data_IF_454139569502
#
_entry.id   IF_454139569502
#
_cell.length_a   1.000
_cell.length_b   1.000
_cell.length_c   1.000
_cell.angle_alpha   90.00
_cell.angle_beta   90.00
_cell.angle_gamma   90.00
#
_symmetry.space_group_name_H-M   'P 1'
#
loop_
_entity.id
_entity.type
_entity.pdbx_description
1 polymer ?
#
# COMPACT_ATOMS: atom_id res chain seq x y z
N UNK A 1 40.88 -10.07 -33.44
CA UNK A 1 40.96 -11.66 -33.88
C UNK A 1 40.70 -12.18 -32.38
N UNK A 2 39.50 -12.48 -32.39
CA UNK A 2 38.56 -13.74 -33.46
C UNK A 2 37.30 -13.96 -32.65
N UNK A 3 35.87 -13.80 -33.61
CA UNK A 3 35.04 -13.87 -33.32
C UNK A 3 34.32 -15.10 -33.78
N UNK A 4 33.06 -15.88 -32.73
CA UNK A 4 31.75 -16.46 -33.21
C UNK A 4 31.21 -16.58 -32.01
N UNK A 5 29.97 -16.03 -32.22
CA UNK A 5 28.99 -16.77 -32.77
C UNK A 5 28.37 -18.32 -32.34
N UNK A 6 27.38 -17.92 -31.63
CA UNK A 6 25.70 -18.27 -31.87
C UNK A 6 25.21 -19.41 -32.61
N UNK A 7 24.34 -20.64 -31.98
CA UNK A 7 23.44 -20.38 -31.90
C UNK A 7 22.64 -21.69 -30.69
N UNK A 8 21.49 -21.91 -29.97
CA UNK A 8 19.68 -21.79 -30.39
C UNK A 8 19.67 -23.78 -30.42
N UNK A 9 18.44 -24.11 -29.63
CA UNK A 9 17.27 -24.17 -29.59
C UNK A 9 17.23 -26.00 -29.08
N UNK A 10 16.56 -26.09 -28.02
CA UNK A 10 15.60 -27.53 -28.13
C UNK A 10 14.38 -27.24 -27.40
N UNK A 11 13.33 -27.36 -28.70
CA UNK A 11 11.82 -27.41 -28.49
C UNK A 11 11.28 -28.59 -27.91
N UNK A 12 10.18 -28.59 -27.59
CA UNK A 12 8.80 -30.21 -28.06
C UNK A 12 7.64 -30.14 -27.04
N UNK A 13 6.77 -30.67 -27.01
CA UNK A 13 5.63 -30.33 -27.93
C UNK A 13 4.30 -30.72 -27.85
N UNK A 14 3.20 -29.93 -28.62
CA UNK A 14 2.04 -30.07 -28.01
C UNK A 14 1.28 -31.25 -28.56
N UNK A 15 0.76 -32.28 -27.22
CA UNK A 15 -0.66 -33.11 -27.64
C UNK A 15 -1.86 -33.00 -27.69
N UNK A 16 -2.24 -32.21 -28.76
CA UNK A 16 -4.09 -32.89 -29.01
C UNK A 16 -4.58 -34.59 -29.02
N UNK A 17 -5.38 -34.44 -28.12
CA UNK A 17 -6.28 -35.55 -28.68
C UNK A 17 -7.74 -35.27 -28.64
N UNK A 18 -7.90 -35.43 -30.09
CA UNK A 18 -9.57 -35.66 -30.74
C UNK A 18 -9.95 -37.22 -30.77
N UNK A 19 -11.41 -37.35 -30.17
CA UNK A 19 -12.23 -38.17 -30.31
C UNK A 19 -13.24 -37.58 -30.58
N UNK A 20 -13.64 -38.46 -31.54
CA UNK A 20 -14.67 -38.54 -32.67
C UNK A 20 -16.22 -39.13 -32.00
N UNK A 21 -17.42 -38.50 -31.91
CA UNK A 21 -18.25 -38.98 -31.80
C UNK A 21 -19.46 -38.26 -32.71
N UNK A 22 -20.45 -39.34 -33.29
CA UNK A 22 -21.39 -39.00 -34.37
C UNK A 22 -22.25 -37.72 -34.22
N UNK A 23 -23.00 -37.21 -35.84
CA UNK A 23 -23.34 -35.94 -36.08
C UNK A 23 -24.95 -36.18 -35.91
N UNK A 24 -25.47 -34.92 -34.92
CA UNK A 24 -26.70 -34.70 -34.63
C UNK A 24 -26.49 -32.96 -35.34
N UNK A 25 -27.58 -32.82 -36.48
CA UNK A 25 -28.73 -31.87 -37.09
C UNK A 25 -28.32 -30.62 -36.49
N UNK A 26 -28.04 -29.95 -37.76
CA UNK A 26 -28.24 -28.18 -37.84
C UNK A 26 -29.48 -27.56 -37.25
N UNK A 27 -29.03 -26.91 -36.17
CA UNK A 27 -29.76 -25.42 -35.97
C UNK A 27 -29.55 -24.39 -36.14
N UNK A 28 -29.67 -23.78 -37.01
CA UNK A 28 -29.05 -22.34 -37.05
C UNK A 28 -29.60 -21.42 -35.49
N UNK A 29 -28.65 -20.94 -35.21
CA UNK A 29 -28.98 -20.33 -34.09
C UNK A 29 -28.02 -18.99 -33.67
N UNK A 30 -29.06 -18.05 -34.18
CA UNK A 30 -28.38 -16.29 -34.26
C UNK A 30 -27.14 -15.93 -33.16
N UNK A 31 -26.58 -15.75 -34.39
CA UNK A 31 -25.04 -15.09 -33.70
C UNK A 31 -25.28 -13.40 -32.94
N UNK A 32 -26.26 -13.75 -32.08
CA UNK A 32 -26.21 -12.15 -31.03
C UNK A 32 -24.76 -11.74 -30.64
N UNK A 33 -23.48 -11.21 -31.13
CA UNK A 33 -22.65 -11.38 -30.26
C UNK A 33 -22.81 -10.22 -29.58
N UNK A 34 -22.82 -10.75 -27.80
CA UNK A 34 -23.42 -10.01 -26.76
C UNK A 34 -21.84 -9.16 -26.48
N UNK A 35 -21.16 -7.84 -27.19
CA UNK A 35 -20.36 -7.30 -26.84
C UNK A 35 -19.93 -7.02 -25.98
N UNK A 36 -20.36 -7.76 -24.70
CA UNK A 36 -20.02 -8.01 -23.28
C UNK A 36 -18.36 -8.27 -23.18
N UNK A 37 -17.83 -7.01 -23.23
CA UNK A 37 -16.50 -7.15 -22.42
C UNK A 37 -16.12 -8.08 -21.06
N UNK A 38 -15.96 -9.16 -21.15
CA UNK A 38 -15.36 -9.71 -20.34
C UNK A 38 -14.63 -8.79 -18.99
N UNK A 39 -15.42 -9.27 -17.84
CA UNK A 39 -15.14 -7.95 -16.98
C UNK A 39 -13.61 -9.15 -16.17
N UNK A 40 -12.18 -8.30 -16.31
CA UNK A 40 -11.16 -8.65 -16.45
C UNK A 40 -11.27 -9.71 -14.36
N UNK A 41 -10.46 -10.77 -14.56
CA UNK A 41 -10.94 -11.42 -12.67
C UNK A 41 -10.14 -10.52 -12.06
N UNK A 42 -10.80 -10.69 -10.86
CA UNK A 42 -10.12 -10.16 -9.67
C UNK A 42 -8.55 -10.95 -9.29
N UNK A 43 -7.85 -10.12 -8.69
CA UNK A 43 -6.69 -10.43 -8.34
C UNK A 43 -6.64 -11.34 -7.21
N UNK A 44 -5.72 -12.79 -7.19
CA UNK A 44 -5.45 -13.11 -6.15
C UNK A 44 -4.90 -12.65 -5.29
N UNK A 45 -4.51 -12.99 -3.42
CA UNK A 45 -3.93 -12.52 -3.10
C UNK A 45 -1.90 -12.62 -2.96
N UNK A 46 -1.96 -14.29 -3.93
CA UNK A 46 -0.54 -14.93 -3.75
C UNK A 46 -0.49 -13.82 -5.32
N UNK A 47 -1.11 -13.83 -6.04
CA UNK A 47 -0.79 -12.95 -7.23
C UNK A 47 0.19 -11.68 -6.69
N UNK A 48 -1.16 -11.07 -6.19
CA UNK A 48 -0.52 -9.93 -5.84
C UNK A 48 0.84 -9.67 -4.79
N UNK A 49 1.15 -10.71 -3.64
CA UNK A 49 2.27 -11.10 -2.89
C UNK A 49 3.45 -11.03 -4.49
N UNK A 50 2.93 -12.12 -4.95
CA UNK A 50 4.24 -12.53 -6.46
C UNK A 50 4.74 -11.04 -6.82
N UNK A 51 3.99 -10.41 -6.77
CA UNK A 51 4.43 -8.78 -7.78
C UNK A 51 5.57 -7.98 -6.36
N UNK A 52 4.76 -8.33 -4.95
CA UNK A 52 5.63 -7.47 -3.99
C UNK A 52 7.18 -8.34 -4.18
N UNK A 53 7.48 -9.62 -4.24
CA UNK A 53 7.89 -10.28 -3.75
C UNK A 53 9.45 -9.87 -5.39
N UNK A 54 8.69 -10.04 -6.16
CA UNK A 54 9.73 -9.57 -7.65
C UNK A 54 10.26 -7.93 -7.19
N UNK A 55 9.25 -7.04 -6.89
CA UNK A 55 9.73 -5.61 -6.31
C UNK A 55 10.87 -5.66 -5.05
N UNK A 56 10.39 -6.81 -4.09
CA UNK A 56 11.72 -6.69 -3.31
C UNK A 56 13.02 -7.24 -3.90
N UNK A 57 13.16 -8.18 -4.64
CA UNK A 57 14.07 -8.16 -5.43
C UNK A 57 14.79 -7.24 -6.04
N UNK A 58 14.00 -6.99 -6.85
CA UNK A 58 14.38 -5.50 -7.66
C UNK A 58 14.93 -4.34 -6.71
N UNK A 59 14.44 -4.26 -5.47
CA UNK A 59 14.83 -2.97 -4.60
C UNK A 59 16.06 -3.74 -4.30
N UNK A 60 16.37 -4.72 -4.03
CA UNK A 60 18.27 -4.72 -3.14
C UNK A 60 19.07 -5.26 -4.31
N UNK A 61 18.64 -5.52 -5.62
CA UNK A 61 19.20 -5.23 -7.04
C UNK A 61 19.32 -3.60 -7.25
N UNK A 62 18.62 -2.67 -6.41
CA UNK A 62 18.75 -1.32 -7.20
C UNK A 62 18.12 -1.16 -8.46
N UNK A 63 17.37 -2.13 -8.89
CA UNK A 63 16.78 -2.17 -10.43
C UNK A 63 15.73 -1.30 -10.20
N UNK A 64 15.72 0.24 -10.76
CA UNK A 64 15.12 1.14 -10.97
C UNK A 64 14.37 1.25 -12.30
N UNK A 65 14.22 0.79 -12.91
CA UNK A 65 13.65 -0.10 -14.48
C UNK A 65 12.53 -0.61 -13.94
N UNK A 66 12.70 -1.69 -12.93
CA UNK A 66 11.75 -2.30 -12.69
C UNK A 66 10.43 -2.08 -12.50
N UNK A 67 11.30 -0.67 -11.54
CA UNK A 67 9.75 0.30 -10.71
C UNK A 67 9.43 1.43 -11.36
N UNK A 68 9.61 1.89 -12.46
CA UNK A 68 9.65 2.21 -13.40
C UNK A 68 8.16 1.80 -14.17
N UNK A 69 8.30 0.31 -14.39
CA UNK A 69 6.93 -0.04 -14.83
C UNK A 69 6.05 -0.51 -13.96
N UNK A 70 6.39 -1.02 -13.21
CA UNK A 70 5.33 -1.60 -11.67
C UNK A 70 4.77 -0.32 -10.92
N UNK A 71 5.64 0.78 -11.04
CA UNK A 71 4.87 1.59 -10.16
C UNK A 71 3.57 2.62 -10.99
N UNK A 72 2.63 2.93 -10.42
CA UNK A 72 1.01 3.91 -11.22
C UNK A 72 2.26 4.67 -11.46
N UNK A 73 1.58 5.93 -12.17
CA UNK A 73 1.69 7.33 -12.68
C UNK A 73 1.27 8.18 -11.48
N UNK A 74 0.17 7.69 -10.36
CA UNK A 74 0.02 8.50 -9.32
C UNK A 74 0.75 7.34 -8.26
N UNK A 75 1.34 7.39 -8.00
CA UNK A 75 2.20 6.46 -7.28
C UNK A 75 2.57 7.53 -6.23
N UNK A 76 2.42 7.20 -4.70
CA UNK A 76 2.85 7.81 -3.33
C UNK A 76 3.08 7.60 -2.50
N UNK A 77 3.70 7.87 -1.68
CA UNK A 77 4.51 6.86 -0.08
C UNK A 77 4.73 7.89 0.23
N UNK A 78 5.06 8.15 1.54
CA UNK A 78 5.73 8.75 2.85
C UNK A 78 7.23 8.28 2.93
N UNK A 79 8.08 9.04 3.05
CA UNK A 79 8.89 9.00 3.59
C UNK A 79 9.68 10.13 4.66
N UNK A 80 10.77 10.19 5.58
CA UNK A 80 11.32 11.07 6.35
C UNK A 80 9.94 12.57 6.53
N UNK A 81 8.41 12.36 7.11
CA UNK A 81 7.78 13.13 6.91
C UNK A 81 6.99 13.91 5.54
N UNK A 82 7.52 13.52 4.40
CA UNK A 82 7.58 14.19 3.46
C UNK A 82 6.71 13.15 2.30
N UNK A 83 6.03 13.94 1.05
CA UNK A 83 5.26 12.53 0.40
C UNK A 83 6.23 12.52 -0.62
N UNK A 84 6.19 11.28 -1.67
CA UNK A 84 6.91 10.82 -2.58
C UNK A 84 6.22 10.41 -3.55
N UNK A 85 6.76 11.21 -4.66
CA UNK A 85 5.81 10.57 -5.93
C UNK A 85 6.96 9.16 -6.89
N UNK A 86 6.26 8.71 -8.08
CA UNK A 86 6.85 8.03 -8.75
C UNK A 86 8.57 8.18 -9.04
N UNK A 87 8.69 9.14 -9.52
CA UNK A 87 10.02 9.61 -9.93
C UNK A 87 11.14 9.72 -8.83
N UNK A 88 10.70 10.22 -7.90
CA UNK A 88 11.63 10.69 -6.31
C UNK A 88 12.00 9.25 -5.84
N UNK A 89 11.11 8.34 -5.96
CA UNK A 89 11.27 6.68 -5.43
C UNK A 89 12.15 6.11 -5.92
N UNK A 90 11.93 6.28 -7.95
CA UNK A 90 13.09 6.09 -8.61
C UNK A 90 14.24 6.14 -8.45
N UNK A 91 14.32 7.13 -8.33
CA UNK A 91 15.54 8.18 -7.99
C UNK A 91 16.10 7.94 -6.63
N UNK A 92 15.48 7.12 -5.89
CA UNK A 92 15.94 6.53 -3.94
C UNK A 92 16.57 5.40 -4.80
N UNK A 93 15.83 4.81 -5.24
CA UNK A 93 15.97 2.91 -5.38
C UNK A 93 17.24 3.32 -6.23
N UNK A 94 17.24 3.95 -7.27
CA UNK A 94 18.43 3.92 -8.15
C UNK A 94 20.02 3.90 -7.00
N UNK A 95 20.10 4.53 -6.02
CA UNK A 95 21.19 5.38 -5.07
C UNK A 95 21.32 4.57 -4.04
N UNK A 96 20.23 3.30 -4.16
CA UNK A 96 20.77 2.29 -3.00
C UNK A 96 21.59 1.23 -3.40
N UNK A 97 21.96 0.99 -1.71
CA UNK A 97 23.11 -0.51 -2.31
C UNK A 97 22.51 -1.33 -0.69
N UNK A 98 21.65 -2.35 -1.22
CA UNK A 98 21.44 -3.49 -0.26
C UNK A 98 22.78 -4.86 -0.02
N UNK A 99 22.93 -4.45 1.23
CA UNK A 99 23.32 -6.47 1.41
C UNK A 99 22.59 -6.75 1.95
N UNK A 100 21.54 -7.71 1.51
CA UNK A 100 20.21 -8.94 1.97
C UNK A 100 20.85 -10.37 2.14
N UNK A 101 20.88 -10.92 3.09
CA UNK A 101 21.20 -12.35 3.33
C UNK A 101 19.81 -13.23 2.92
N UNK A 102 18.96 -13.09 3.74
CA UNK A 102 17.69 -13.36 3.58
C UNK A 102 16.65 -12.84 4.08
N UNK A 103 15.37 -12.93 3.41
CA UNK A 103 14.10 -12.13 3.40
C UNK A 103 13.16 -13.10 2.93
N UNK A 104 11.73 -12.89 3.96
CA UNK A 104 10.80 -13.44 3.34
C UNK A 104 9.55 -12.69 3.22
N UNK A 105 8.42 -13.18 2.63
CA UNK A 105 6.93 -12.67 2.54
C UNK A 105 6.10 -13.47 2.57
N UNK A 106 5.18 -13.48 3.58
CA UNK A 106 4.04 -14.76 4.01
C UNK A 106 2.88 -13.83 4.79
N UNK A 107 2.17 -14.12 4.98
CA UNK A 107 0.79 -14.14 5.62
C UNK A 107 -0.25 -13.15 4.62
N UNK A 108 -0.55 -13.14 2.97
CA UNK A 108 -1.11 -12.47 2.93
C UNK A 108 -2.22 -12.12 3.30
N UNK A 109 -2.56 -11.17 3.28
CA UNK A 109 -4.21 -10.65 3.53
C UNK A 109 -4.60 -9.75 2.57
N UNK A 110 -5.88 -9.57 1.66
CA UNK A 110 -6.23 -8.86 1.16
C UNK A 110 -7.47 -8.09 1.37
N UNK A 111 -6.88 -6.58 1.23
CA UNK A 111 -9.03 -6.19 1.21
C UNK A 111 -9.42 -5.64 -0.37
N UNK A 112 -10.38 -5.58 -0.72
CA UNK A 112 -10.82 -5.29 -1.36
C UNK A 112 -11.28 -3.36 -1.36
N UNK A 113 -11.20 -2.64 -2.35
CA UNK A 113 -11.38 -1.31 -1.91
C UNK A 113 -11.95 -0.72 -2.96
N UNK A 114 -11.80 -0.90 -4.15
CA UNK A 114 -13.12 -1.29 -5.67
C UNK A 114 -13.37 -2.79 -6.79
N UNK A 115 -13.63 -2.75 -7.69
CA UNK A 115 -13.10 -3.41 -8.82
C UNK A 115 -12.11 -3.64 -8.75
N UNK A 116 -11.17 -2.46 -9.04
CA UNK A 116 -9.89 -2.25 -9.96
C UNK A 116 -8.85 -1.72 -9.00
N UNK A 117 -9.00 -1.61 -7.90
CA UNK A 117 -8.37 -1.23 -6.26
C UNK A 117 -8.27 -1.86 -5.24
N UNK A 118 -6.95 -2.74 -5.42
CA UNK A 118 -7.13 -3.60 -3.88
C UNK A 118 -6.19 -3.16 -2.99
N UNK A 119 -6.09 -3.47 -1.50
CA UNK A 119 -4.92 -3.46 -0.44
C UNK A 119 -4.65 -4.92 -0.07
N UNK A 120 -2.91 -5.09 -0.54
CA UNK A 120 -2.85 -5.90 0.03
C UNK A 120 -1.29 -6.08 1.25
N UNK A 121 -1.66 -6.45 2.81
CA UNK A 121 -1.11 -6.54 3.72
C UNK A 121 -0.46 -8.18 3.83
N UNK A 122 1.21 -8.02 4.59
CA UNK A 122 1.63 -9.20 4.60
C UNK A 122 2.74 -8.64 5.46
N UNK A 123 3.55 -10.04 6.35
CA UNK A 123 4.54 -9.85 6.89
C UNK A 123 6.04 -10.02 6.43
N UNK A 124 6.64 -9.49 6.51
CA UNK A 124 8.76 -9.06 5.94
C UNK A 124 8.88 -9.15 7.06
N UNK A 125 9.96 -10.38 6.68
CA UNK A 125 11.30 -10.84 7.61
C UNK A 125 12.18 -10.72 6.58
N UNK A 126 13.46 -9.62 7.59
CA UNK A 126 15.09 -9.25 6.68
C UNK A 126 16.03 -9.71 7.63
N UNK A 127 16.90 -10.01 6.68
CA UNK A 127 18.15 -10.11 7.25
C UNK A 127 19.32 -9.21 6.64
N UNK A 128 19.57 -7.97 6.86
CA UNK A 128 20.56 -6.99 6.13
C UNK A 128 20.69 -5.81 6.55
N UNK A 129 20.89 -5.31 5.13
CA UNK A 129 21.95 -3.53 6.04
C UNK A 129 21.37 -3.29 4.29
N UNK A 130 21.02 -1.49 4.17
CA UNK A 130 20.86 -0.77 2.87
C UNK A 130 21.36 0.66 3.52
N UNK A 131 22.37 0.93 2.56
CA UNK A 131 22.75 2.02 2.26
C UNK A 131 22.44 3.09 1.64
N UNK A 132 21.77 4.05 2.25
CA UNK A 132 21.24 5.67 1.19
C UNK A 132 22.09 5.96 0.56
N UNK A 133 22.09 6.95 -0.19
CA UNK A 133 22.56 7.59 -1.21
C UNK A 133 23.67 8.56 -0.20
N UNK A 134 23.58 9.13 0.87
CA UNK A 134 24.61 9.39 1.93
C UNK A 134 25.47 8.58 3.28
N UNK A 135 25.32 7.36 2.42
CA UNK A 135 26.54 6.50 3.17
C UNK A 135 26.26 6.13 3.79
N UNK A 136 25.26 5.95 4.48
CA UNK A 136 24.89 5.79 6.10
C UNK A 136 24.18 4.21 5.73
N UNK A 137 25.10 2.98 6.14
CA UNK A 137 23.98 1.72 6.01
C UNK A 137 23.18 1.69 7.60
N UNK A 138 22.13 1.02 7.32
CA UNK A 138 21.00 1.21 8.48
C UNK A 138 20.49 -0.44 8.16
N UNK A 139 20.53 -1.18 9.57
CA UNK A 139 19.36 -2.47 9.44
C UNK A 139 18.36 -2.51 8.48
N UNK A 140 17.77 -3.12 7.52
CA UNK A 140 16.78 -3.38 7.35
C UNK A 140 15.59 -3.42 8.23
N UNK A 141 14.67 -2.93 8.83
CA UNK A 141 13.61 -2.99 9.61
C UNK A 141 12.89 -4.72 9.27
N UNK A 142 12.90 -5.54 11.06
CA UNK A 142 12.30 -6.50 10.81
C UNK A 142 11.94 -6.81 12.53
N UNK A 143 10.73 -7.63 12.14
CA UNK A 143 9.53 -7.84 11.36
C UNK A 143 8.91 -6.77 10.80
N UNK A 144 8.22 -6.37 10.14
CA UNK A 144 7.59 -5.75 9.55
C UNK A 144 6.00 -6.30 8.81
N UNK A 145 5.45 -5.44 8.64
CA UNK A 145 3.99 -5.51 8.39
C UNK A 145 3.94 -4.18 7.04
N UNK A 146 3.75 -4.67 5.94
CA UNK A 146 3.54 -4.14 4.79
C UNK A 146 2.08 -3.66 4.48
N UNK A 147 1.82 -3.11 3.34
CA UNK A 147 0.88 -2.48 3.00
C UNK A 147 0.95 -2.06 1.80
N UNK A 148 0.64 -2.95 0.12
CA UNK A 148 0.80 -2.35 -0.87
C UNK A 148 -0.96 -1.98 -1.57
N UNK A 149 -1.17 -0.73 -1.85
CA UNK A 149 -2.45 -0.38 -2.47
C UNK A 149 -1.98 -0.92 -4.43
N UNK A 150 -2.79 -1.95 -4.60
CA UNK A 150 -2.61 -2.56 -6.14
C UNK A 150 -3.83 -1.97 -6.78
N UNK A 151 -3.87 -0.73 -8.06
CA UNK A 151 -4.72 -0.82 -9.32
C UNK A 151 -4.29 -1.00 -10.20
N UNK A 152 -5.53 -1.42 -10.88
CA UNK A 152 -5.84 -1.81 -12.26
C UNK A 152 -5.29 -1.04 -13.28
N UNK A 153 -4.21 -0.94 -14.32
CA UNK A 153 -3.99 0.02 -15.48
C UNK A 153 -4.12 -1.25 -16.55
N UNK A 154 -5.21 -0.96 -17.57
CA UNK A 154 -5.60 -1.94 -18.76
C UNK A 154 -5.22 -4.01 -17.89
N UNK A 155 -4.49 -4.50 -18.30
CA UNK A 155 -4.65 -6.32 -18.09
C UNK A 155 -3.62 -6.16 -16.77
N UNK A 156 -3.01 -5.07 -16.66
CA UNK A 156 -1.90 -5.24 -15.66
C UNK A 156 -2.50 -4.23 -14.19
N UNK A 157 -1.79 -4.85 -13.04
CA UNK A 157 -1.61 -4.71 -11.72
C UNK A 157 -0.47 -3.29 -11.36
N UNK A 158 -0.70 -2.16 -10.94
CA UNK A 158 0.76 -0.91 -10.27
C UNK A 158 0.27 -0.97 -9.29
N UNK A 159 1.40 -1.03 -8.69
CA UNK A 159 1.72 -0.11 -6.90
C UNK A 159 1.49 1.24 -7.42
N UNK A 160 0.31 1.96 -6.15
CA UNK A 160 -0.47 3.50 -6.47
C UNK A 160 0.06 3.68 -4.62
N UNK A 161 0.25 2.72 -4.14
CA UNK A 161 1.33 3.07 -2.62
C UNK A 161 1.82 1.86 -1.85
N UNK A 162 3.07 2.02 -1.12
CA UNK A 162 3.60 1.04 0.01
C UNK A 162 3.63 1.84 0.62
N UNK A 163 3.91 1.05 2.14
CA UNK A 163 3.87 1.10 3.38
C UNK A 163 4.03 0.24 4.28
N UNK A 164 5.38 0.39 5.50
CA UNK A 164 5.81 -0.36 6.01
C UNK A 164 5.37 -0.01 7.47
N UNK A 165 4.98 -1.13 8.73
CA UNK A 165 5.47 -0.60 9.92
C UNK A 165 6.11 -1.47 10.62
N UNK A 166 7.19 -1.57 11.39
CA UNK A 166 7.55 -2.50 12.63
C UNK A 166 6.44 -3.13 13.22
N UNK A 167 6.25 -4.79 13.39
CA UNK A 167 5.51 -5.55 14.02
C UNK A 167 6.21 -5.04 15.45
N UNK A 168 5.80 -4.86 16.36
CA UNK A 168 6.20 -4.56 17.80
C UNK A 168 5.00 -4.92 18.98
N UNK A 169 5.44 -5.49 20.28
CA UNK A 169 4.71 -5.35 21.07
C UNK A 169 4.45 -3.79 21.79
N UNK A 170 3.20 -3.33 22.04
CA UNK A 170 3.58 -1.74 22.61
C UNK A 170 3.77 -1.77 23.98
N UNK A 171 4.13 -2.64 24.75
CA UNK A 171 4.55 -3.01 25.98
C UNK A 171 6.00 -3.22 26.24
N UNK A 172 6.35 -3.47 24.59
CA UNK A 172 8.08 -3.24 25.00
C UNK A 172 8.46 -2.60 23.53
N UNK A 173 8.47 -1.50 23.26
CA UNK A 173 8.58 -0.67 22.47
C UNK A 173 10.33 -0.62 21.76
N UNK A 174 10.50 -0.87 20.40
CA UNK A 174 11.65 -0.51 19.78
C UNK A 174 12.11 0.44 20.54
N UNK A 175 13.89 0.84 20.34
CA UNK A 175 14.16 1.78 20.73
C UNK A 175 14.15 2.99 19.69
N UNK A 176 13.71 4.04 20.74
CA UNK A 176 13.66 5.11 19.43
C UNK A 176 14.23 5.83 18.32
N UNK A 177 15.30 4.70 17.68
CA UNK A 177 16.34 5.03 16.54
C UNK A 177 16.35 3.73 15.86
N UNK A 178 15.33 2.79 15.84
CA UNK A 178 15.78 1.13 15.03
C UNK A 178 14.63 1.63 13.64
N UNK A 179 13.89 2.73 13.55
CA UNK A 179 13.62 3.27 12.09
C UNK A 179 13.92 4.23 11.98
N UNK A 180 14.87 4.22 10.84
CA UNK A 180 14.95 5.58 9.54
C UNK A 180 15.79 6.60 10.19
N UNK A 181 16.42 7.28 10.34
CA UNK A 181 17.49 8.62 10.54
C UNK A 181 16.19 9.73 10.65
N UNK A 182 16.13 10.59 11.41
CA UNK A 182 15.22 12.03 11.20
C UNK A 182 16.70 12.54 10.16
N UNK A 183 16.34 12.51 9.06
CA UNK A 183 16.95 12.99 8.29
C UNK A 183 16.65 14.84 8.49
N UNK A 184 17.39 15.46 9.18
CA UNK A 184 17.31 16.94 8.51
C UNK A 184 16.92 17.67 7.53
N UNK A 185 15.97 18.13 6.65
CA UNK A 185 16.10 18.64 5.77
C UNK A 185 17.46 18.88 4.85
N UNK A 186 17.92 18.91 3.71
CA UNK A 186 19.20 19.34 3.61
C UNK A 186 18.78 20.74 2.99
N UNK A 187 19.13 21.69 3.07
CA UNK A 187 19.13 22.95 2.86
C UNK A 187 19.02 23.50 1.09
N UNK A 188 18.80 22.27 0.33
CA UNK A 188 18.91 22.19 -0.93
C UNK A 188 17.74 22.27 -0.98
N UNK A 189 16.83 23.19 -1.89
CA UNK A 189 15.61 23.45 -2.27
C UNK A 189 14.44 22.82 -1.69
N UNK A 190 13.61 23.18 -0.90
CA UNK A 190 12.51 22.70 -0.26
C UNK A 190 12.02 22.43 -1.46
N UNK A 191 11.67 20.95 -1.49
CA UNK A 191 10.40 20.18 -2.89
C UNK A 191 9.39 21.00 -2.51
N UNK A 192 9.09 21.37 -3.98
CA UNK A 192 7.89 21.99 -4.41
C UNK A 192 6.25 20.84 -3.78
N UNK A 193 5.86 22.09 -2.75
CA UNK A 193 4.31 21.07 -2.04
C UNK A 193 3.73 20.82 -3.07
N UNK A 194 3.53 18.98 -2.90
CA UNK A 194 3.19 18.74 -4.30
C UNK A 194 1.37 19.23 -4.33
N UNK A 195 1.07 19.84 -5.35
CA UNK A 195 -0.07 20.14 -6.37
C UNK A 195 -1.37 19.03 -5.30
N UNK A 196 -2.28 19.70 -4.68
CA UNK A 196 -3.32 18.48 -3.96
C UNK A 196 -4.72 18.33 -5.36
N UNK A 197 -4.63 17.31 -5.39
CA UNK A 197 -5.95 16.60 -6.26
C UNK A 197 -7.37 17.54 -5.50
N UNK A 198 -8.33 17.95 -6.75
CA UNK A 198 -9.54 18.34 -6.00
C UNK A 198 -10.33 17.59 -5.21
N UNK A 199 -9.91 16.01 -5.09
CA UNK A 199 -10.60 15.57 -3.77
C UNK A 199 -10.16 15.98 -2.76
N UNK A 200 -8.98 16.26 -2.31
CA UNK A 200 -8.59 16.76 -1.18
C UNK A 200 -8.96 17.46 0.27
N UNK A 201 -9.66 17.96 0.02
CA UNK A 201 -10.81 18.76 0.83
C UNK A 201 -12.22 17.93 1.18
N UNK A 202 -12.37 17.14 0.22
CA UNK A 202 -13.44 15.99 0.93
C UNK A 202 -12.47 15.07 1.59
N UNK A 203 -11.84 14.39 1.02
CA UNK A 203 -10.86 13.11 1.93
C UNK A 203 -10.72 13.79 3.70
N UNK A 204 -9.91 15.11 3.36
CA UNK A 204 -9.80 15.75 4.53
C UNK A 204 -10.64 15.78 6.00
N UNK A 205 -11.66 16.22 5.27
CA UNK A 205 -13.13 16.27 5.95
C UNK A 205 -13.74 14.84 6.50
N UNK A 206 -13.45 14.04 5.75
CA UNK A 206 -13.86 12.75 5.94
C UNK A 206 -12.80 12.14 7.01
N UNK A 207 -11.47 12.08 6.90
CA UNK A 207 -10.21 11.84 7.49
C UNK A 207 -10.67 12.46 9.03
N UNK A 208 -10.61 13.79 8.95
CA UNK A 208 -10.94 14.53 10.30
C UNK A 208 -12.06 14.03 11.27
N UNK A 209 -13.28 13.82 10.30
CA UNK A 209 -14.43 13.02 11.29
C UNK A 209 -14.30 11.59 11.49
N UNK A 210 -13.43 10.67 10.86
CA UNK A 210 -13.00 9.53 11.36
C UNK A 210 -11.91 9.77 12.80
N UNK A 211 -11.49 10.80 12.75
CA UNK A 211 -9.86 10.83 13.92
C UNK A 211 -11.01 11.77 15.37
N UNK A 212 -12.01 12.17 14.71
CA UNK A 212 -12.68 12.87 15.65
C UNK A 212 -13.68 11.36 16.55
N UNK A 213 -14.02 10.93 15.50
CA UNK A 213 -15.28 9.51 15.62
C UNK A 213 -14.25 8.51 16.58
N UNK A 214 -13.10 8.06 16.33
CA UNK A 214 -12.23 7.30 16.88
C UNK A 214 -11.60 7.64 18.42
N UNK A 215 -11.58 9.29 18.43
CA UNK A 215 -11.34 9.66 19.72
C UNK A 215 -12.66 9.68 20.82
N UNK A 216 -13.74 9.85 20.58
CA UNK A 216 -15.05 9.89 21.21
C UNK A 216 -15.75 8.46 21.16
N UNK A 217 -15.04 7.68 20.48
CA UNK A 217 -15.47 5.74 20.79
C UNK A 217 -16.82 5.45 20.27
N UNK A 218 -17.29 6.60 18.98
CA UNK A 218 -18.64 6.96 18.07
C UNK A 218 -18.49 5.70 17.15
N UNK A 219 -18.69 4.11 17.85
CA UNK A 219 -18.84 3.03 16.33
C UNK A 219 -19.90 3.49 15.29
N UNK A 220 -20.90 3.97 15.59
CA UNK A 220 -22.41 4.71 15.27
C UNK A 220 -21.37 5.86 14.12
N UNK A 221 -21.11 6.53 13.93
CA UNK A 221 -20.38 7.79 13.43
C UNK A 221 -19.25 6.75 11.90
N UNK A 222 -18.20 5.96 12.97
CA UNK A 222 -17.37 5.50 12.53
C UNK A 222 -17.77 4.09 11.23
N UNK A 223 -19.00 3.41 11.29
CA UNK A 223 -20.00 2.50 10.44
C UNK A 223 -20.29 3.77 9.73
N UNK A 224 -20.64 4.61 9.73
CA UNK A 224 -21.35 5.83 8.72
C UNK A 224 -19.88 6.40 7.39
N UNK A 225 -18.63 6.53 8.46
CA UNK A 225 -17.50 7.14 7.61
C UNK A 225 -16.82 6.15 6.96
N UNK A 226 -17.05 4.92 6.57
CA UNK A 226 -16.41 3.51 6.25
C UNK A 226 -17.21 2.75 5.39
N UNK A 227 -16.06 2.03 4.32
CA UNK A 227 -16.84 1.57 3.87
C UNK A 227 -17.21 -0.31 4.15
N UNK A 228 -18.15 -0.78 4.16
CA UNK A 228 -18.53 -2.01 4.17
C UNK A 228 -17.21 -3.10 4.26
N UNK A 229 -15.98 -2.79 3.46
CA UNK A 229 -14.69 -4.01 3.09
C UNK A 229 -13.24 -3.21 3.80
N UNK A 230 -13.92 -2.46 4.80
CA UNK A 230 -13.03 -1.16 5.42
C UNK A 230 -11.67 -2.26 5.89
N UNK A 231 -10.38 -1.97 5.88
CA UNK A 231 -9.44 -2.65 6.75
C UNK A 231 -8.17 -1.37 7.11
N UNK A 232 -7.49 -1.71 7.86
CA UNK A 232 -6.70 -1.00 9.03
C UNK A 232 -5.31 -1.47 9.72
N UNK A 233 -4.37 -1.14 8.83
CA UNK A 233 -3.15 -1.09 9.78
C UNK A 233 -2.83 -0.34 10.70
N UNK A 234 -2.52 -0.44 11.82
CA UNK A 234 -2.19 0.43 12.91
C UNK A 234 -0.79 0.30 13.28
N UNK A 235 -0.15 1.27 14.16
CA UNK A 235 0.94 2.13 14.38
C UNK A 235 1.82 0.69 14.88
N UNK A 236 1.17 -0.57 15.50
CA UNK A 236 1.99 -1.40 15.89
C UNK A 236 2.01 -2.49 15.18
N UNK A 237 2.18 -2.59 13.35
CA UNK A 237 2.01 -3.27 12.72
C UNK A 237 0.89 -4.28 12.33
N UNK A 238 -0.22 -3.98 13.19
CA UNK A 238 -1.20 -5.53 13.26
C UNK A 238 -2.61 -4.72 11.98
N UNK A 239 -2.72 -5.38 10.97
CA UNK A 239 -3.55 -5.82 10.09
C UNK A 239 -4.80 -6.31 10.88
N UNK A 240 -5.73 -5.46 10.41
CA UNK A 240 -7.41 -5.76 10.58
C UNK A 240 -8.05 -5.62 9.04
N UNK A 241 -8.72 -6.97 8.76
CA UNK A 241 -9.07 -7.16 7.73
C UNK A 241 -10.49 -6.79 6.81
N UNK A 242 -11.03 -6.68 8.41
CA UNK A 242 -12.46 -6.20 7.93
C UNK A 242 -12.91 -5.01 8.99
N UNK A 243 -14.07 -4.53 8.71
CA UNK A 243 -14.58 -3.27 9.18
C UNK A 243 -15.07 -3.80 10.85
N UNK A 244 -15.43 -4.98 10.70
CA UNK A 244 -15.65 -5.05 12.35
C UNK A 244 -14.71 -5.04 13.36
N UNK A 245 -13.63 -5.69 13.02
CA UNK A 245 -12.30 -5.82 14.16
C UNK A 245 -11.76 -4.36 13.56
N UNK A 246 -11.88 -4.03 12.74
CA UNK A 246 -11.37 -2.52 12.68
C UNK A 246 -12.24 -1.15 13.82
N UNK A 247 -13.37 -1.31 13.85
CA UNK A 247 -14.33 -0.54 14.39
C UNK A 247 -14.19 -1.24 15.70
N UNK A 248 -13.81 -2.82 16.16
CA UNK A 248 -13.53 -2.95 17.51
C UNK A 248 -12.70 -2.48 18.23
N UNK A 249 -11.18 -2.27 17.43
CA UNK A 249 -9.81 -1.95 17.52
C UNK A 249 -10.03 -0.41 18.14
N UNK A 250 -10.79 0.85 17.41
CA UNK A 250 -10.95 1.94 17.35
C UNK A 250 -11.60 2.24 18.75
N UNK A 251 -12.45 1.63 19.17
CA UNK A 251 -13.45 2.26 20.38
C UNK A 251 -12.64 1.60 21.48
N UNK A 252 -11.98 0.34 21.51
CA UNK A 252 -11.49 -0.60 22.49
C UNK A 252 -10.88 0.36 24.01
N UNK A 253 -10.68 -0.50 25.24
CA UNK A 253 -10.40 0.65 26.16
C UNK A 253 -9.05 0.44 25.93
N UNK A 254 -8.39 0.51 25.04
CA UNK A 254 -6.75 0.15 24.67
C UNK A 254 -6.02 2.16 24.53
N UNK A 255 -7.00 2.67 24.40
CA UNK A 255 -6.70 3.82 23.74
C UNK A 255 -7.51 4.55 24.82
N UNK A 256 -7.01 5.95 25.27
CA UNK A 256 -7.86 6.86 25.83
C UNK A 256 -7.06 8.13 25.49
N UNK A 257 -7.88 8.98 24.49
CA UNK A 257 -7.36 9.87 23.65
C UNK A 257 -8.31 11.19 24.15
N UNK A 258 -7.38 12.24 24.61
CA UNK A 258 -7.89 13.21 24.56
C UNK A 258 -8.02 14.66 23.78
N UNK A 259 -7.57 14.31 22.93
CA UNK A 259 -7.09 15.66 21.72
C UNK A 259 -6.36 14.47 20.62
N UNK A 260 -7.02 15.44 19.16
CA UNK A 260 -6.38 14.60 18.29
C UNK A 260 -6.37 15.82 17.41
N UNK A 261 -5.81 15.80 16.39
CA UNK A 261 -5.79 16.85 14.98
C UNK A 261 -5.15 16.56 13.98
N UNK A 262 -5.68 16.86 12.41
CA UNK A 262 -5.22 16.11 11.00
C UNK A 262 -4.74 17.01 9.99
N UNK A 263 -3.84 17.38 9.75
CA UNK A 263 -3.06 18.29 8.97
C UNK A 263 -2.43 18.02 7.74
N UNK A 264 -1.97 18.95 6.97
CA UNK A 264 -1.24 18.59 5.91
C UNK A 264 -1.46 17.29 4.84
N UNK A 265 -2.89 17.54 4.32
CA UNK A 265 -3.20 16.49 3.81
C UNK A 265 -2.86 16.70 2.35
N UNK A 266 -2.61 15.73 1.41
CA UNK A 266 -2.08 16.29 0.08
C UNK A 266 -2.85 14.76 -0.41
N UNK A 267 -4.13 15.04 -1.34
CA UNK A 267 -5.05 13.89 -1.39
C UNK A 267 -4.23 13.58 -3.05
N UNK A 268 -4.18 12.37 -3.64
CA UNK A 268 -4.03 11.82 -5.36
C UNK A 268 -5.03 10.71 -5.82
N UNK A 269 -5.70 11.10 -6.96
CA UNK A 269 -6.76 11.08 -7.65
C UNK A 269 -6.47 9.61 -8.00
N UNK A 270 -6.22 8.56 -7.96
CA UNK A 270 -6.52 7.32 -9.00
C UNK A 270 -7.54 6.84 -9.82
N UNK A 271 -8.67 7.41 -9.96
CA UNK A 271 -9.71 7.12 -10.64
C UNK A 271 -10.61 8.61 -10.19
N UNK A 272 -12.10 9.00 -11.09
CA UNK A 272 -12.90 9.63 -10.55
C UNK A 272 -13.65 9.21 -9.21
N UNK A 273 -13.28 8.07 -8.50
CA UNK A 273 -14.22 8.06 -7.29
C UNK A 273 -13.53 7.39 -6.09
N UNK A 274 -11.74 6.80 -6.57
CA UNK A 274 -10.91 6.51 -5.25
C UNK A 274 -9.65 7.26 -5.46
N UNK A 275 -9.23 7.71 -4.16
CA UNK A 275 -8.13 8.90 -3.68
C UNK A 275 -7.46 8.36 -2.65
N UNK A 276 -6.47 8.33 -2.56
CA UNK A 276 -5.31 8.36 -1.59
C UNK A 276 -5.20 9.72 -1.03
N UNK A 277 -4.95 9.63 0.16
CA UNK A 277 -4.75 11.26 1.08
C UNK A 277 -3.33 10.58 1.70
N UNK A 278 -2.55 11.39 1.88
CA UNK A 278 -1.31 11.45 2.90
C UNK A 278 -1.63 13.14 3.43
N UNK A 279 -1.55 11.82 4.93
CA UNK A 279 -1.50 13.13 6.01
C UNK A 279 -0.52 13.26 7.27
N UNK A 280 -0.81 14.24 7.93
CA UNK A 280 0.19 14.26 9.50
C UNK A 280 -0.97 14.35 10.35
N UNK A 281 -0.81 13.51 11.64
CA UNK A 281 -1.98 13.59 12.14
C UNK A 281 -1.24 13.35 14.11
N UNK A 282 -1.70 14.37 15.04
CA UNK A 282 -1.45 14.32 16.01
C UNK A 282 -2.53 13.58 16.99
N UNK A 283 -1.93 12.98 18.17
CA UNK A 283 -3.23 12.27 18.99
C UNK A 283 -2.52 12.42 20.68
N UNK A 284 -3.09 13.11 21.50
CA UNK A 284 -3.00 13.42 22.74
C UNK A 284 -3.61 12.01 23.98
N UNK A 285 -3.18 11.58 24.17
CA UNK A 285 -3.86 10.40 25.44
C UNK A 285 -2.60 8.98 25.11
N UNK A 286 -3.64 7.84 25.42
CA UNK A 286 -2.30 6.59 25.59
C UNK A 286 -3.19 5.33 24.97
N UNK A 287 -2.36 4.70 24.29
CA UNK A 287 -2.34 3.38 23.54
C UNK A 287 -1.69 2.34 23.74
N UNK A 288 -2.22 1.29 24.86
CA UNK A 288 -1.73 0.23 25.02
C UNK A 288 -0.75 0.51 26.35
N UNK A 289 -0.77 1.69 26.94
CA UNK A 289 -0.02 2.01 28.35
C UNK A 289 0.94 3.52 27.31
N UNK A 290 1.33 3.26 25.92
CA UNK A 290 2.14 3.89 25.44
C UNK A 290 1.22 5.96 25.49
N UNK A 291 2.72 6.28 25.46
CA UNK A 291 1.88 8.07 25.64
C UNK A 291 2.23 8.23 23.83
N UNK A 292 1.36 9.10 23.42
CA UNK A 292 1.03 9.49 22.30
C UNK A 292 1.41 11.25 22.24
N UNK A 293 1.75 11.70 23.26
CA UNK A 293 1.52 13.04 22.69
C UNK A 293 2.85 14.21 22.56
N UNK A 294 3.93 13.18 21.61
CA UNK A 294 4.92 13.71 21.08
C UNK A 294 5.16 13.45 19.98
N UNK A 295 4.62 12.49 19.28
CA UNK A 295 5.10 11.91 18.01
C UNK A 295 3.96 12.00 17.28
N UNK A 296 4.35 12.48 15.79
CA UNK A 296 3.20 12.90 14.30
C UNK A 296 3.01 11.35 13.98
N UNK A 297 1.81 11.26 13.40
CA UNK A 297 1.07 9.42 13.17
C UNK A 297 1.15 10.42 12.09
N UNK A 298 1.62 9.70 10.96
CA UNK A 298 1.82 9.77 9.55
C UNK A 298 0.63 8.51 8.60
N UNK A 299 0.05 9.11 8.23
CA UNK A 299 -1.31 8.43 7.68
C UNK A 299 -1.49 8.37 6.19
N UNK A 300 -1.98 7.26 5.96
CA UNK A 300 -2.00 6.86 4.65
C UNK A 300 -3.44 6.12 4.45
N UNK A 301 -4.84 7.06 3.48
CA UNK A 301 -5.76 6.81 4.20
C UNK A 301 -6.53 6.70 1.95
N UNK A 302 -7.07 4.96 2.05
CA UNK A 302 -7.75 5.31 0.64
C UNK A 302 -8.94 5.63 1.33
N UNK A 303 -9.74 6.64 0.09
CA UNK A 303 -11.15 6.95 0.11
C UNK A 303 -11.92 6.20 -1.25
N UNK A 304 -12.91 5.40 -1.39
CA UNK A 304 -13.71 5.53 -2.16
C UNK A 304 -15.18 6.09 -1.99
N UNK A 305 -15.79 6.92 -3.27
CA UNK A 305 -16.89 7.70 -3.36
C UNK A 305 -18.15 6.36 -3.42
N UNK A 306 -18.77 6.81 -3.20
CA UNK A 306 -20.52 6.03 -2.28
C UNK A 306 -21.33 7.09 -3.15
N UNK A 307 -21.59 6.94 -3.98
CA UNK A 307 -22.59 8.50 -4.28
C UNK A 307 -22.19 9.45 -4.61
N UNK A 308 -22.24 10.54 -3.81
CA UNK A 308 -22.18 11.75 -3.61
C UNK A 308 -20.44 12.01 -2.53
N UNK A 309 -20.89 10.51 -1.70
CA UNK A 309 -20.20 10.71 -0.37
C UNK A 309 -18.53 10.34 -0.62
N UNK A 310 -17.46 10.41 0.02
CA UNK A 310 -16.64 9.56 0.42
C UNK A 310 -16.26 9.03 1.36
N UNK A 311 -15.72 7.65 1.39
CA UNK A 311 -16.02 6.73 2.86
C UNK A 311 -14.58 6.38 2.86
N UNK A 312 -14.04 6.16 4.21
CA UNK A 312 -12.86 5.90 4.31
C UNK A 312 -12.68 4.00 4.46
N UNK A 313 -11.84 3.49 2.78
CA UNK A 313 -11.97 1.97 2.94
C UNK A 313 -10.28 1.44 2.93
N UNK A 314 -9.69 2.18 3.39
CA UNK A 314 -8.26 1.59 3.82
C UNK A 314 -7.43 2.93 4.72
N UNK A 315 -6.74 2.39 5.96
CA UNK A 315 -5.40 3.24 6.48
C UNK A 315 -4.31 2.41 6.82
N UNK A 316 -3.44 3.49 6.68
CA UNK A 316 -2.00 2.70 7.16
C UNK A 316 -1.67 4.17 8.46
N UNK A 317 -1.56 3.72 9.70
CA UNK A 317 -0.91 4.85 10.39
C UNK A 317 0.37 4.49 10.80
N UNK A 318 1.98 5.63 10.64
CA UNK A 318 2.60 5.36 11.00
C UNK A 318 3.43 6.25 12.21
N UNK A 319 4.33 5.70 12.62
CA UNK A 319 5.20 6.36 13.87
C UNK A 319 6.54 6.76 12.66
N UNK A 320 7.04 8.27 12.59
CA UNK A 320 8.08 8.44 12.26
C UNK A 320 8.90 9.09 12.88
#
# INVERSE_FOLDING_TARGET
MRTAVIPVFLGLSAVMLAGCGTPAKNTSLNSNVDNSKTTAAAPTGDALLALDKQANEAYIKSDSKFFERMLSDKFVMREGGQQMDKAAIIRMIAGNKCDVKDWKLEDPQMGKIDADTYVLSYKGTFDGSCTAPDGKSMKVPSPIRAATVWARTGDTWRAAFHGENLIFDPKNPPPAKAGRNKEKPTKDKAPTKPAADPGTAAMMAIEKSVWEAWKAKDAAKLEDLTTKDLSFQNIFGTYFANKADTIRDWTSARCDIKSVSVTDGVGTLLSPTVGILSRKGTAEGTCDGQKLTSVPVYGTSVFVKDGDSWKLAFSLNRLD
#
